data_IF_698758493345
#
_entry.id   IF_698758493345
#
_cell.length_a   1.000
_cell.length_b   1.000
_cell.length_c   1.000
_cell.angle_alpha   90.00
_cell.angle_beta   90.00
_cell.angle_gamma   90.00
#
_symmetry.space_group_name_H-M   'P 1'
#
loop_
_entity.id
_entity.type
_entity.pdbx_description
1 polymer ?
#
# COMPACT_ATOMS: atom_id res chain seq x y z
N UNK A 1 -2.22 10.78 -19.12
CA UNK A 1 -2.73 12.43 -18.96
C UNK A 1 -1.67 13.01 -18.08
N UNK A 2 -1.20 14.51 -18.61
CA UNK A 2 -0.50 15.18 -17.46
C UNK A 2 -0.99 14.99 -15.86
N UNK A 3 0.06 14.62 -15.07
CA UNK A 3 -0.67 14.94 -13.91
C UNK A 3 -0.53 16.65 -13.42
N UNK A 4 -2.00 17.00 -13.35
CA UNK A 4 -2.30 17.91 -12.48
C UNK A 4 -0.88 18.52 -11.78
N UNK A 5 -0.75 19.69 -11.28
CA UNK A 5 0.37 20.11 -10.24
C UNK A 5 -0.56 19.76 -9.11
N UNK A 6 -1.72 19.81 -8.39
CA UNK A 6 -2.61 19.17 -7.47
C UNK A 6 -1.99 17.76 -7.37
N UNK A 7 -2.39 16.97 -8.29
CA UNK A 7 -1.72 15.67 -8.06
C UNK A 7 -0.47 15.19 -7.73
N UNK A 8 0.68 15.72 -8.33
CA UNK A 8 1.79 16.29 -7.95
C UNK A 8 2.11 16.52 -6.90
N UNK A 9 1.43 17.51 -6.37
CA UNK A 9 1.46 17.88 -4.86
C UNK A 9 1.00 16.98 -3.78
N UNK A 10 -0.02 16.49 -4.20
CA UNK A 10 -1.17 15.50 -3.12
C UNK A 10 0.32 13.78 -3.05
N UNK A 11 0.69 13.71 -4.37
CA UNK A 11 1.86 12.42 -4.04
C UNK A 11 3.06 13.30 -2.81
N UNK A 12 3.09 14.37 -3.35
CA UNK A 12 4.97 14.68 -2.62
C UNK A 12 4.35 14.55 -0.84
N UNK A 13 3.12 14.85 -0.74
CA UNK A 13 2.44 14.82 0.52
C UNK A 13 2.88 13.57 1.03
N UNK A 14 2.29 12.36 0.29
CA UNK A 14 2.35 10.90 0.72
C UNK A 14 4.48 10.62 0.84
N UNK A 15 4.78 11.17 -0.33
CA UNK A 15 6.00 10.31 -0.10
C UNK A 15 6.51 11.59 1.17
N UNK A 16 6.31 12.75 1.37
CA UNK A 16 7.12 12.79 2.90
C UNK A 16 6.95 11.64 3.89
N UNK A 17 5.70 11.22 4.44
CA UNK A 17 5.12 9.97 5.05
C UNK A 17 5.75 8.62 4.38
N UNK A 18 5.85 8.53 3.48
CA UNK A 18 6.32 7.00 3.19
C UNK A 18 7.93 7.40 2.98
N UNK A 19 8.73 8.25 3.04
CA UNK A 19 9.94 8.23 3.04
C UNK A 19 10.87 7.80 3.98
N UNK A 20 10.31 8.08 5.86
CA UNK A 20 11.01 8.00 6.78
C UNK A 20 10.42 6.28 7.12
N UNK A 21 9.27 5.56 6.45
CA UNK A 21 9.04 4.27 6.59
C UNK A 21 10.04 3.18 5.61
N UNK A 22 10.23 3.76 4.27
CA UNK A 22 10.83 3.86 3.72
C UNK A 22 12.85 3.48 3.82
N UNK A 23 13.32 4.51 4.65
CA UNK A 23 14.54 4.89 5.17
C UNK A 23 14.62 3.63 6.66
N UNK A 24 13.84 3.08 7.20
CA UNK A 24 13.75 2.49 8.09
C UNK A 24 13.51 1.16 7.56
N UNK A 25 12.54 0.49 6.56
CA UNK A 25 12.71 -0.32 5.77
C UNK A 25 14.21 -0.62 5.34
N UNK A 26 14.74 -0.25 4.63
CA UNK A 26 16.40 -0.19 4.43
C UNK A 26 17.29 -0.63 5.35
N UNK A 27 17.46 0.15 6.31
CA UNK A 27 18.05 0.58 7.53
C UNK A 27 17.83 -1.31 8.02
N UNK A 28 16.62 -2.22 7.95
CA UNK A 28 16.52 -2.87 8.63
C UNK A 28 17.25 -4.65 8.12
N UNK A 29 16.93 -3.77 6.15
CA UNK A 29 17.49 -5.06 5.33
C UNK A 29 19.06 -4.83 5.50
N UNK A 30 19.45 -3.78 5.81
CA UNK A 30 21.27 -3.57 6.33
C UNK A 30 21.95 -3.85 7.16
N UNK A 31 20.37 -4.09 8.10
CA UNK A 31 20.70 -4.96 9.48
C UNK A 31 20.82 -6.48 9.77
N UNK A 32 20.41 -6.78 7.83
CA UNK A 32 20.75 -8.34 8.10
C UNK A 32 19.00 -8.88 8.73
N UNK A 33 18.21 -7.89 9.04
CA UNK A 33 16.91 -8.32 9.47
C UNK A 33 15.47 -8.39 8.11
N UNK A 34 16.13 -9.51 7.09
CA UNK A 34 15.67 -9.04 6.05
C UNK A 34 13.85 -8.90 5.75
N UNK A 35 13.23 -10.04 6.66
CA UNK A 35 11.88 -9.91 6.71
C UNK A 35 11.46 -8.36 7.17
N UNK A 36 11.80 -8.03 8.34
CA UNK A 36 11.37 -6.94 9.12
C UNK A 36 11.16 -5.70 7.65
N UNK A 37 12.61 -5.62 7.21
CA UNK A 37 13.04 -4.90 6.31
C UNK A 37 12.25 -4.50 5.33
N UNK A 38 11.92 -5.86 4.30
CA UNK A 38 10.86 -6.40 3.22
C UNK A 38 9.79 -5.75 3.78
N UNK A 39 9.24 -6.11 4.65
CA UNK A 39 7.40 -5.16 5.25
C UNK A 39 7.85 -4.19 5.22
N UNK A 40 8.75 -3.30 5.52
CA UNK A 40 8.44 -1.68 5.87
C UNK A 40 8.82 -1.09 4.36
N UNK A 41 9.62 -2.00 3.51
CA UNK A 41 9.84 -1.41 2.08
C UNK A 41 8.37 -1.64 1.26
N UNK A 42 7.66 -2.81 1.37
CA UNK A 42 6.38 -2.93 1.09
C UNK A 42 5.45 -1.89 1.05
N UNK A 43 5.30 -1.54 2.52
CA UNK A 43 4.63 -0.58 3.44
C UNK A 43 4.61 0.64 2.67
N UNK A 44 5.60 1.14 2.20
CA UNK A 44 6.02 2.58 2.22
C UNK A 44 5.43 2.51 0.55
N UNK A 45 5.84 1.14 -0.05
CA UNK A 45 5.42 1.01 -1.40
C UNK A 45 3.88 1.23 -1.82
N UNK A 46 3.54 0.88 -0.97
CA UNK A 46 2.01 0.25 -1.03
C UNK A 46 1.02 1.58 -0.53
N UNK A 47 1.96 2.61 0.38
CA UNK A 47 1.34 3.85 0.48
C UNK A 47 1.39 4.41 -0.86
N UNK A 48 2.62 4.07 -1.77
CA UNK A 48 2.64 5.78 -2.57
C UNK A 48 1.94 5.28 -3.87
N UNK A 49 1.59 3.38 -3.98
CA UNK A 49 0.45 2.78 -5.05
C UNK A 49 -0.99 2.68 -4.38
N UNK A 50 -1.10 3.07 -3.28
CA UNK A 50 -2.48 3.41 -3.28
C UNK A 50 -3.17 4.30 -3.16
N UNK A 51 -2.39 5.65 -3.10
CA UNK A 51 -2.86 7.13 -4.14
C UNK A 51 -2.99 6.91 -5.70
N UNK A 52 -2.10 5.82 -6.42
CA UNK A 52 -2.30 6.23 -7.26
C UNK A 52 -3.52 4.87 -8.06
N UNK A 53 -3.84 4.24 -6.72
CA UNK A 53 -4.85 3.08 -7.29
C UNK A 53 -6.00 3.72 -6.64
N UNK A 54 -6.16 4.10 -5.81
CA UNK A 54 -7.39 4.58 -4.93
C UNK A 54 -7.88 6.37 -5.82
N UNK A 55 -7.11 7.18 -6.49
CA UNK A 55 -7.45 7.98 -7.20
C UNK A 55 -7.82 7.69 -8.26
N UNK A 56 -8.52 6.58 -8.68
CA UNK A 56 -9.34 6.04 -10.01
C UNK A 56 -10.90 5.69 -9.49
N UNK A 57 -11.57 6.90 -9.37
CA UNK A 57 -12.64 7.63 -8.72
C UNK A 57 -13.69 6.39 -8.32
N UNK A 58 -13.58 5.35 -8.61
CA UNK A 58 -15.14 4.98 -9.02
C UNK A 58 -15.18 2.97 -8.55
N UNK A 59 -13.70 2.41 -8.59
CA UNK A 59 -14.01 1.38 -8.82
C UNK A 59 -12.85 0.35 -7.28
N UNK A 60 -12.45 1.33 -6.46
CA UNK A 60 -11.43 0.68 -5.49
C UNK A 60 -12.45 0.29 -4.28
N UNK A 61 -13.32 1.26 -3.93
CA UNK A 61 -14.01 0.66 -2.46
C UNK A 61 -14.73 -0.21 -2.55
N UNK A 62 -15.64 -0.15 -3.41
CA UNK A 62 -15.94 -1.85 -3.48
C UNK A 62 -15.52 -2.47 -4.01
N UNK A 63 -14.21 -3.03 -4.34
CA UNK A 63 -13.27 -4.64 -4.91
C UNK A 63 -12.87 -4.60 -3.64
N UNK A 64 -12.68 -3.64 -3.14
CA UNK A 64 -11.84 -4.14 -1.18
C UNK A 64 -12.67 -4.49 -0.65
N UNK A 65 -13.61 -3.63 -0.15
CA UNK A 65 -15.02 -4.61 0.66
C UNK A 65 -15.25 -5.90 0.07
N UNK A 66 -15.21 -6.01 -1.47
CA UNK A 66 -15.64 -7.82 -1.89
C UNK A 66 -14.50 -8.41 -1.36
N UNK A 67 -13.25 -8.40 -1.67
CA UNK A 67 -12.55 -9.09 -0.90
C UNK A 67 -12.54 -9.60 0.22
N UNK A 68 -13.04 -8.37 1.19
CA UNK A 68 -12.67 -8.31 2.53
C UNK A 68 -13.98 -9.24 2.74
N UNK A 69 -14.65 -9.16 2.57
CA UNK A 69 -16.12 -10.01 2.56
C UNK A 69 -15.54 -11.26 2.18
N UNK A 70 -15.56 -11.72 1.00
CA UNK A 70 -14.83 -12.84 0.47
C UNK A 70 -13.82 -13.87 1.05
N UNK A 71 -12.72 -12.98 2.09
CA UNK A 71 -11.60 -13.95 2.62
C UNK A 71 -12.42 -14.10 3.93
N UNK A 72 -13.56 -13.14 4.34
CA UNK A 72 -14.37 -13.99 5.96
C UNK A 72 -14.91 -14.97 5.66
N UNK A 73 -15.71 -15.45 4.41
CA UNK A 73 -16.13 -16.11 3.71
C UNK A 73 -15.76 -17.60 3.71
N UNK A 74 -14.27 -17.05 3.02
CA UNK A 74 -13.60 -18.21 2.56
C UNK A 74 -13.00 -19.39 3.75
N UNK A 75 -12.75 -17.80 4.80
CA UNK A 75 -12.50 -18.87 6.35
C UNK A 75 -12.93 -19.70 6.88
N UNK A 76 -14.44 -19.60 6.80
CA UNK A 76 -15.39 -20.79 7.15
C UNK A 76 -16.13 -21.69 6.43
N UNK A 77 -15.47 -22.17 5.31
CA UNK A 77 -15.32 -23.20 4.47
C UNK A 77 -15.05 -24.39 4.90
N UNK A 78 -14.92 -25.03 5.88
CA UNK A 78 -14.19 -26.46 5.94
C UNK A 78 -14.83 -27.29 5.23
N UNK A 79 -14.18 -28.09 4.16
CA UNK A 79 -14.37 -29.28 3.41
C UNK A 79 -15.34 -30.42 4.41
N UNK A 80 -16.91 -30.28 4.00
CA UNK A 80 -17.30 -31.76 4.19
C UNK A 80 -18.46 -31.74 3.70
#
# INVERSE_FOLDING_TARGET
>A
MARGIVGTLQLLGTVVLAAPLALLGVQFLLSGRELTGALFVVLAAAMIALEEYLTTPQDVPAKAAERAVGSVVDDDDPDR
#
